data_IF_656726306182
#
_entry.id   IF_656726306182
#
_cell.length_a   1.000
_cell.length_b   1.000
_cell.length_c   1.000
_cell.angle_alpha   90.00
_cell.angle_beta   90.00
_cell.angle_gamma   90.00
#
_symmetry.space_group_name_H-M   'P 1'
#
loop_
_entity.id
_entity.type
_entity.pdbx_description
1 polymer ?
#
# COMPACT_ATOMS: atom_id res chain seq x y z
N UNK A 1 19.25 7.91 -20.63
CA UNK A 1 18.08 7.11 -19.46
C UNK A 1 19.74 7.72 -18.29
N UNK A 2 19.66 9.09 -17.69
CA UNK A 2 20.59 9.38 -16.69
C UNK A 2 20.66 8.32 -15.67
N UNK A 3 21.24 7.50 -15.18
CA UNK A 3 21.64 6.62 -14.19
C UNK A 3 20.90 6.91 -12.90
N UNK A 4 19.71 6.19 -12.28
CA UNK A 4 18.84 6.51 -11.13
C UNK A 4 20.23 6.27 -10.59
N UNK A 5 20.05 6.91 -9.01
CA UNK A 5 20.82 6.71 -7.67
C UNK A 5 20.59 5.56 -6.95
N UNK A 6 21.94 4.66 -7.46
CA UNK A 6 21.97 3.37 -7.13
C UNK A 6 21.05 2.83 -5.66
N UNK A 7 20.89 3.95 -4.67
CA UNK A 7 20.21 3.25 -3.58
C UNK A 7 18.46 3.20 -4.04
N UNK A 8 18.18 4.19 -5.03
CA UNK A 8 16.79 4.87 -5.25
C UNK A 8 16.26 3.07 -6.09
N UNK A 9 17.30 2.68 -6.95
CA UNK A 9 17.26 1.00 -7.74
C UNK A 9 16.67 -0.11 -6.53
N UNK A 10 17.76 -0.03 -5.47
CA UNK A 10 17.11 -1.14 -4.06
C UNK A 10 16.18 -0.78 -3.57
N UNK A 11 15.35 0.69 -3.36
CA UNK A 11 14.58 0.80 -2.38
C UNK A 11 13.47 0.29 -3.49
N UNK A 12 13.52 0.38 -5.05
CA UNK A 12 11.85 -0.25 -6.15
C UNK A 12 12.09 -1.40 -6.01
N UNK A 13 13.62 -2.24 -5.89
CA UNK A 13 13.46 -3.92 -5.87
C UNK A 13 12.93 -4.34 -4.31
N UNK A 14 13.38 -3.39 -3.52
CA UNK A 14 12.66 -4.14 -2.16
C UNK A 14 11.31 -3.76 -2.18
N UNK A 15 10.41 -2.53 -2.67
CA UNK A 15 8.89 -2.32 -2.92
C UNK A 15 8.35 -3.66 -3.81
N UNK A 16 9.55 -3.85 -4.84
CA UNK A 16 8.42 -4.81 -5.59
C UNK A 16 8.75 -6.47 -5.04
N UNK A 17 9.07 -6.65 -4.19
CA UNK A 17 9.56 -7.84 -3.76
C UNK A 17 8.57 -7.68 -2.31
N UNK A 18 8.35 -6.95 -1.53
CA UNK A 18 7.24 -6.64 -0.79
C UNK A 18 5.84 -6.97 -1.07
N UNK A 19 5.47 -6.03 -2.04
CA UNK A 19 4.32 -5.86 -2.59
C UNK A 19 3.99 -7.44 -3.38
N UNK A 20 4.56 -8.11 -4.02
CA UNK A 20 4.92 -9.32 -4.95
C UNK A 20 4.44 -10.27 -3.96
N UNK A 21 4.65 -10.47 -2.36
CA UNK A 21 4.48 -11.32 -1.20
C UNK A 21 3.13 -11.33 -1.15
N UNK A 22 2.66 -9.97 -0.73
CA UNK A 22 1.47 -9.23 -0.37
C UNK A 22 0.45 -9.97 -1.40
N UNK A 23 0.77 -9.25 -2.82
CA UNK A 23 -0.10 -9.50 -3.73
C UNK A 23 -0.45 -11.22 -3.88
N UNK A 24 0.31 -12.00 -3.77
CA UNK A 24 0.35 -13.40 -3.47
C UNK A 24 -0.27 -14.09 -2.88
N UNK A 25 -1.02 -13.63 -1.69
CA UNK A 25 -2.09 -13.84 -0.46
C UNK A 25 -3.17 -13.46 -0.69
N UNK A 26 -3.78 -12.62 -1.88
CA UNK A 26 -4.74 -11.62 -1.26
C UNK A 26 -6.11 -13.59 -2.32
N UNK A 27 -5.88 -14.21 -3.80
CA UNK A 27 -6.64 -14.89 -3.52
C UNK A 27 -6.92 -15.97 -3.06
N UNK A 28 -5.44 -16.19 -2.07
CA UNK A 28 -5.81 -17.52 -1.67
C UNK A 28 -6.12 -17.39 0.02
N UNK A 29 -6.40 -16.40 0.63
CA UNK A 29 -6.84 -16.37 1.45
C UNK A 29 -8.31 -16.05 1.96
N UNK A 30 -9.13 -16.01 0.93
CA UNK A 30 -10.66 -15.80 0.54
C UNK A 30 -10.76 -17.45 0.66
N UNK A 31 -10.60 -18.32 -0.05
CA UNK A 31 -10.74 -20.23 0.41
C UNK A 31 -10.53 -20.61 1.58
N UNK A 32 -9.15 -19.52 2.15
CA UNK A 32 -9.12 -20.03 3.20
C UNK A 32 -9.86 -19.52 4.53
N UNK A 33 -10.03 -18.69 4.87
CA UNK A 33 -11.18 -18.12 4.86
C UNK A 33 -12.65 -19.25 5.24
N UNK A 34 -12.94 -19.45 3.92
CA UNK A 34 -14.43 -20.00 3.88
C UNK A 34 -14.62 -21.79 4.64
N UNK A 35 -13.16 -22.16 4.21
CA UNK A 35 -12.91 -23.65 4.62
C UNK A 35 -12.69 -23.84 6.32
N UNK A 36 -12.40 -22.05 6.68
CA UNK A 36 -12.10 -22.76 8.48
C UNK A 36 -13.27 -22.22 8.76
N UNK A 37 -14.35 -21.25 8.65
CA UNK A 37 -15.02 -20.38 8.76
C UNK A 37 -16.18 -21.59 8.79
N UNK A 38 -16.79 -21.60 7.38
CA UNK A 38 -17.72 -22.28 7.06
C UNK A 38 -17.89 -23.55 5.88
N UNK A 39 -16.70 -24.56 6.56
CA UNK A 39 -16.54 -25.03 5.83
C UNK A 39 -17.87 -26.14 4.85
N UNK A 40 -17.46 -26.40 3.64
CA UNK A 40 -18.52 -27.05 2.79
C UNK A 40 -19.83 -26.46 2.30
N UNK A 41 -19.82 -25.17 2.58
CA UNK A 41 -20.29 -24.21 2.16
C UNK A 41 -19.53 -22.51 1.45
N UNK A 42 -20.37 -22.34 0.22
CA UNK A 42 -20.04 -21.41 -0.60
C UNK A 42 -20.40 -19.71 -0.28
N UNK A 43 -21.82 -20.23 0.90
CA UNK A 43 -22.35 -18.82 0.94
C UNK A 43 -22.06 -18.48 2.70
N UNK A 44 -21.12 -17.45 3.29
CA UNK A 44 -21.00 -17.31 4.50
C UNK A 44 -20.95 -16.14 5.00
N UNK A 45 -21.91 -15.32 5.72
CA UNK A 45 -22.09 -13.84 6.10
C UNK A 45 -21.44 -13.69 7.59
N UNK A 46 -20.63 -14.97 7.92
CA UNK A 46 -19.35 -14.23 8.94
C UNK A 46 -17.78 -14.14 8.66
N UNK A 47 -17.38 -14.73 7.21
CA UNK A 47 -16.31 -14.25 6.73
C UNK A 47 -16.45 -13.43 5.95
N UNK A 48 -17.61 -12.55 5.69
CA UNK A 48 -17.78 -11.41 5.09
C UNK A 48 -17.54 -10.42 6.07
N UNK A 49 -18.04 -10.51 7.18
CA UNK A 49 -18.42 -9.43 9.27
C UNK A 49 -16.24 -9.46 9.26
N UNK A 50 -15.97 -10.93 9.25
CA UNK A 50 -14.65 -10.93 9.49
C UNK A 50 -13.67 -10.05 8.81
N UNK A 51 -13.70 -9.93 7.30
CA UNK A 51 -13.57 -9.11 6.63
C UNK A 51 -13.47 -7.97 6.94
N UNK A 52 -14.73 -7.36 7.16
CA UNK A 52 -14.95 -6.02 7.16
C UNK A 52 -14.65 -5.20 8.59
N UNK A 53 -14.76 -5.72 9.63
CA UNK A 53 -14.31 -5.99 10.58
C UNK A 53 -13.15 -5.49 10.67
N UNK A 54 -12.10 -6.56 10.05
CA UNK A 54 -10.83 -6.57 10.36
C UNK A 54 -10.32 -5.09 9.47
N UNK A 55 -10.43 -4.83 8.23
CA UNK A 55 -10.57 -3.76 7.18
C UNK A 55 -10.66 -2.63 8.15
N UNK A 56 -11.66 -2.67 9.08
CA UNK A 56 -12.27 -1.84 9.67
C UNK A 56 -10.78 -1.05 11.16
N UNK A 57 -10.89 -2.26 11.42
CA UNK A 57 -9.49 -1.99 12.54
C UNK A 57 -8.60 -1.68 11.93
N UNK A 58 -7.94 -1.99 10.96
CA UNK A 58 -6.97 -1.78 10.29
C UNK A 58 -6.70 0.12 9.66
N UNK A 59 -7.94 0.09 9.14
CA UNK A 59 -8.25 1.72 9.01
C UNK A 59 -8.01 2.39 10.34
N UNK A 60 -8.93 2.17 11.17
CA UNK A 60 -8.93 3.46 12.32
C UNK A 60 -7.67 3.47 13.12
N UNK A 61 -6.92 1.76 13.39
CA UNK A 61 -5.74 1.77 13.71
C UNK A 61 -4.57 3.11 13.06
N UNK A 62 -4.54 2.89 11.24
CA UNK A 62 -3.31 3.54 10.54
C UNK A 62 -4.11 5.07 10.35
N UNK A 63 -5.21 5.43 10.80
CA UNK A 63 -5.45 6.88 10.67
C UNK A 63 -4.56 7.70 11.71
N UNK A 64 -4.64 6.79 12.94
CA UNK A 64 -3.69 7.62 13.83
C UNK A 64 -2.40 7.26 14.01
N UNK A 65 -2.06 5.99 13.59
CA UNK A 65 -0.55 5.46 13.83
C UNK A 65 0.51 6.17 12.52
N UNK A 66 -0.12 6.13 11.46
CA UNK A 66 0.35 6.49 10.01
C UNK A 66 1.56 8.05 10.35
N UNK A 67 0.75 9.10 10.81
CA UNK A 67 1.19 10.01 11.46
C UNK A 67 2.10 10.45 11.99
N UNK A 68 2.19 9.10 12.89
CA UNK A 68 3.34 8.67 13.76
C UNK A 68 4.20 8.14 13.03
N UNK A 69 4.18 7.26 12.62
CA UNK A 69 5.68 6.46 11.58
C UNK A 69 5.85 7.25 10.60
N UNK A 70 5.44 8.19 10.03
CA UNK A 70 5.94 9.26 9.22
C UNK A 70 7.15 10.27 10.45
N UNK A 71 6.55 10.99 10.97
CA UNK A 71 7.09 11.85 12.13
C UNK A 71 8.60 10.87 12.62
N UNK A 72 8.09 9.51 13.32
CA UNK A 72 9.49 8.60 13.38
C UNK A 72 10.34 8.03 12.62
N UNK A 73 10.04 8.12 11.46
CA UNK A 73 10.82 7.60 10.29
C UNK A 73 11.27 8.98 9.91
N UNK A 74 11.19 10.25 10.05
CA UNK A 74 12.02 11.29 9.96
C UNK A 74 12.87 11.68 10.88
N UNK A 75 12.77 11.15 12.19
CA UNK A 75 13.91 11.34 13.20
C UNK A 75 14.78 9.82 13.18
N UNK A 76 14.04 8.83 13.38
CA UNK A 76 15.18 7.52 13.71
C UNK A 76 15.83 7.14 12.08
N UNK A 77 15.35 7.93 11.04
CA UNK A 77 15.67 7.58 9.55
C UNK A 77 14.77 6.60 9.18
N UNK A 78 14.81 6.67 7.42
CA UNK A 78 13.79 5.75 6.36
C UNK A 78 13.74 4.45 6.38
N UNK A 79 15.29 4.31 6.52
CA UNK A 79 15.89 2.42 6.55
C UNK A 79 15.22 2.21 7.55
N UNK A 80 15.56 2.63 8.75
CA UNK A 80 15.31 1.52 10.02
C UNK A 80 13.73 1.66 9.85
N UNK A 81 12.76 2.50 9.88
CA UNK A 81 11.53 2.60 10.14
C UNK A 81 10.76 1.92 9.03
N UNK A 82 11.37 1.40 7.75
CA UNK A 82 11.11 0.71 7.05
C UNK A 82 11.16 -1.22 6.97
N UNK A 83 12.35 -1.11 7.90
CA UNK A 83 12.54 -2.89 8.76
C UNK A 83 11.64 -3.38 9.11
N UNK A 84 10.72 -2.36 10.00
CA UNK A 84 9.55 -2.86 11.08
C UNK A 84 8.93 -3.56 10.23
N UNK A 85 8.23 -2.96 9.44
CA UNK A 85 6.96 -3.30 8.80
C UNK A 85 7.42 -4.72 8.12
N UNK A 86 8.16 -4.91 7.13
CA UNK A 86 8.92 -5.45 6.17
C UNK A 86 9.11 -7.12 7.38
N UNK A 87 9.63 -6.87 8.47
CA UNK A 87 9.89 -8.01 9.70
C UNK A 87 8.67 -8.54 10.09
N UNK A 88 7.86 -7.49 10.64
CA UNK A 88 6.41 -7.83 10.95
C UNK A 88 5.62 -8.57 10.00
N UNK A 89 5.61 -8.01 8.53
CA UNK A 89 4.82 -8.57 7.83
C UNK A 89 5.00 -10.45 7.59
N UNK A 90 6.27 -10.69 7.66
CA UNK A 90 6.56 -12.03 7.93
C UNK A 90 5.72 -13.12 9.18
N UNK A 91 5.39 -12.94 10.13
CA UNK A 91 4.66 -13.63 10.62
C UNK A 91 3.27 -13.89 10.84
N UNK A 92 2.66 -13.22 10.01
CA UNK A 92 1.26 -14.11 9.41
C UNK A 92 1.60 -14.53 8.40
N UNK A 93 2.61 -14.56 7.62
CA UNK A 93 2.51 -15.22 6.65
C UNK A 93 3.58 -16.90 6.68
N UNK A 94 4.03 -16.81 7.44
CA UNK A 94 4.61 -18.06 8.26
C UNK A 94 3.82 -19.25 9.09
N UNK A 95 2.59 -17.97 9.93
CA UNK A 95 1.68 -18.72 10.48
C UNK A 95 1.12 -19.92 9.85
N UNK A 96 0.69 -18.88 8.80
CA UNK A 96 -0.38 -19.86 7.33
C UNK A 96 0.53 -20.55 5.95
N UNK A 97 2.02 -20.59 6.18
CA UNK A 97 2.49 -21.10 5.30
C UNK A 97 2.72 -22.81 6.18
N UNK A 98 2.39 -22.48 8.01
CA UNK A 98 2.70 -23.66 8.71
C UNK A 98 1.51 -24.81 9.01
N UNK A 99 0.73 -24.12 9.13
CA UNK A 99 -1.08 -25.25 9.20
C UNK A 99 -2.26 -24.06 8.46
N UNK A 100 -2.84 -24.98 8.20
CA UNK A 100 -4.07 -24.31 7.82
C UNK A 100 -5.85 -24.97 8.18
N UNK A 101 -5.28 -25.07 9.89
CA UNK A 101 -6.55 -25.32 10.94
C UNK A 101 -7.62 -24.16 11.10
N UNK A 102 -8.45 -24.28 11.71
CA UNK A 102 -9.20 -23.23 12.64
C UNK A 102 -8.37 -22.66 12.95
N UNK A 103 -7.76 -22.97 13.55
CA UNK A 103 -7.13 -22.50 14.98
C UNK A 103 -5.78 -21.55 14.85
N UNK A 104 -5.28 -21.87 13.58
CA UNK A 104 -4.08 -21.36 12.73
C UNK A 104 -4.28 -19.76 11.77
N UNK A 105 -5.86 -20.14 11.29
CA UNK A 105 -6.57 -19.55 10.67
C UNK A 105 -7.25 -17.84 11.91
N UNK A 106 -7.54 -18.48 13.04
CA UNK A 106 -7.94 -17.57 13.96
C UNK A 106 -6.49 -16.90 14.51
N UNK A 107 -5.52 -17.52 14.64
CA UNK A 107 -4.48 -16.95 15.25
C UNK A 107 -3.51 -16.26 14.13
N UNK A 108 -3.77 -16.12 12.71
CA UNK A 108 -3.54 -15.16 11.56
C UNK A 108 -4.12 -14.50 11.80
N UNK A 109 -5.53 -14.37 11.88
CA UNK A 109 -6.41 -13.44 11.45
C UNK A 109 -5.81 -12.32 12.86
N UNK A 110 -6.07 -12.61 14.00
CA UNK A 110 -5.98 -11.20 15.53
C UNK A 110 -4.19 -11.24 14.83
N UNK A 111 -3.33 -12.12 14.55
CA UNK A 111 -1.99 -11.32 14.45
C UNK A 111 -1.74 -10.37 13.32
N UNK A 112 -2.63 -11.02 12.29
CA UNK A 112 -2.31 -9.87 10.91
C UNK A 112 -3.39 -8.73 11.20
N UNK A 113 -4.10 -8.60 12.24
CA UNK A 113 -4.90 -7.78 12.42
C UNK A 113 -4.31 -6.07 13.12
N UNK A 114 -3.43 -7.23 14.34
CA UNK A 114 -2.78 -6.35 15.31
C UNK A 114 -1.01 -5.99 14.75
N UNK A 115 -0.86 -6.74 13.29
CA UNK A 115 0.28 -6.17 12.73
C UNK A 115 -0.13 -5.11 11.54
N UNK A 116 -0.92 -5.26 11.07
CA UNK A 116 -1.86 -4.34 9.97
C UNK A 116 -2.19 -2.92 10.39
N UNK A 117 -2.70 -3.32 11.69
CA UNK A 117 -2.76 -1.76 12.54
C UNK A 117 -1.72 -0.55 12.08
N UNK A 118 -0.30 -1.14 13.15
CA UNK A 118 0.79 -0.57 12.88
C UNK A 118 0.98 -0.12 11.51
N UNK A 119 1.34 -1.07 10.51
CA UNK A 119 2.13 -1.40 9.62
C UNK A 119 1.50 -1.29 8.13
N UNK A 120 -0.06 -1.70 7.78
CA UNK A 120 -0.26 -1.61 6.80
C UNK A 120 -0.29 -0.07 6.04
N UNK A 121 0.36 0.12 4.50
CA UNK A 121 0.16 1.55 4.16
C UNK A 121 1.77 1.95 4.36
N UNK A 122 2.29 1.70 5.80
CA UNK A 122 3.91 2.06 5.93
C UNK A 122 5.03 2.14 5.12
N UNK A 123 4.90 1.20 4.83
CA UNK A 123 5.78 0.92 3.47
C UNK A 123 5.81 1.71 2.40
N UNK A 124 4.82 1.96 1.65
CA UNK A 124 4.69 2.49 0.60
C UNK A 124 4.99 4.22 0.78
N UNK A 125 4.32 4.48 2.33
CA UNK A 125 4.36 5.74 2.75
C UNK A 125 5.67 6.68 3.01
N UNK A 126 6.68 5.17 3.79
CA UNK A 126 7.99 5.63 3.89
C UNK A 126 9.07 5.71 2.86
N UNK A 127 8.17 4.56 1.68
CA UNK A 127 9.44 4.68 0.73
C UNK A 127 8.80 5.75 -0.43
N UNK A 128 7.85 6.07 -0.62
CA UNK A 128 7.00 7.29 -1.38
C UNK A 128 8.08 8.62 -0.93
N UNK A 129 8.67 8.89 1.00
CA UNK A 129 8.96 9.89 1.32
C UNK A 129 10.45 9.61 1.01
N UNK A 130 11.11 8.63 1.17
CA UNK A 130 12.02 8.20 0.37
C UNK A 130 12.90 8.75 -0.95
N UNK A 131 11.71 8.31 -1.91
CA UNK A 131 12.05 9.27 -3.00
C UNK A 131 11.92 10.56 -3.09
N UNK A 132 11.19 11.09 -2.65
CA UNK A 132 10.92 12.37 -2.28
C UNK A 132 12.02 12.85 -2.11
N UNK A 133 12.91 12.64 -0.60
CA UNK A 133 14.34 12.93 -0.23
C UNK A 133 15.64 13.19 -1.48
N UNK A 134 15.09 11.79 -2.08
CA UNK A 134 16.50 11.14 -2.64
C UNK A 134 15.96 12.24 -4.62
N UNK A 135 15.04 12.63 -4.85
CA UNK A 135 14.87 13.32 -6.05
C UNK A 135 14.33 14.22 -6.49
N UNK A 136 15.01 14.98 -7.33
CA UNK A 136 14.29 16.99 -7.16
C UNK A 136 13.17 17.05 -7.63
N UNK A 137 12.47 17.99 -7.11
CA UNK A 137 10.94 18.30 -7.23
C UNK A 137 10.34 18.34 -8.45
N UNK A 138 11.33 19.31 -9.81
CA UNK A 138 10.59 18.85 -10.94
C UNK A 138 10.80 17.05 -11.70
N UNK A 139 11.22 16.22 -11.17
CA UNK A 139 11.10 14.96 -11.66
C UNK A 139 10.65 14.21 -10.10
N UNK A 140 10.12 14.27 -9.50
CA UNK A 140 9.25 13.64 -8.42
C UNK A 140 7.91 13.02 -8.93
N UNK A 141 7.47 13.55 -9.65
CA UNK A 141 6.08 13.36 -9.99
C UNK A 141 6.44 11.51 -11.15
N UNK A 142 7.49 11.99 -11.80
CA UNK A 142 7.90 10.82 -12.65
C UNK A 142 8.39 9.82 -11.71
N UNK A 143 9.29 9.88 -10.91
CA UNK A 143 9.48 8.83 -9.65
C UNK A 143 8.98 8.29 -9.43
N UNK A 144 7.56 8.84 -8.63
CA UNK A 144 6.62 8.07 -8.25
C UNK A 144 5.17 7.95 -9.15
N UNK A 145 5.41 8.14 -10.19
CA UNK A 145 4.71 7.24 -11.31
C UNK A 145 5.38 5.93 -11.36
N UNK A 146 7.08 6.24 -11.52
CA UNK A 146 7.82 4.71 -11.31
C UNK A 146 7.71 3.77 -10.30
N UNK A 147 7.29 4.24 -9.18
CA UNK A 147 7.04 3.90 -8.07
C UNK A 147 5.75 3.08 -8.57
N UNK A 148 4.45 3.83 -8.36
CA UNK A 148 3.71 2.75 -8.71
C UNK A 148 3.43 1.95 -9.73
N UNK A 149 3.89 2.16 -10.86
CA UNK A 149 3.81 1.38 -12.28
C UNK A 149 4.64 0.01 -11.59
N UNK A 150 5.75 0.23 -10.59
CA UNK A 150 6.39 -1.07 -10.00
C UNK A 150 5.70 -1.83 -8.95
N UNK A 151 4.88 -0.90 -8.27
CA UNK A 151 4.29 -1.85 -6.97
C UNK A 151 3.13 -2.55 -7.93
N UNK A 152 2.53 -1.99 -8.89
CA UNK A 152 1.27 -2.75 -9.60
C UNK A 152 1.94 -3.94 -10.54
N UNK A 153 3.37 -3.35 -11.46
CA UNK A 153 3.92 -4.69 -12.01
C UNK A 153 3.78 -5.93 -10.68
N UNK A 154 4.76 -5.49 -9.78
CA UNK A 154 4.68 -6.65 -8.33
C UNK A 154 3.21 -7.10 -8.11
N UNK A 155 2.09 -6.73 -8.20
CA UNK A 155 0.57 -7.17 -8.03
C UNK A 155 0.56 -8.34 -8.99
N UNK A 156 0.44 -7.85 -10.24
CA UNK A 156 0.06 -8.53 -11.05
C UNK A 156 0.86 -9.59 -11.14
N UNK A 157 2.19 -9.59 -11.02
CA UNK A 157 3.21 -11.36 -10.77
C UNK A 157 2.68 -11.64 -9.81
N UNK A 158 2.84 -11.21 -8.89
CA UNK A 158 2.11 -11.78 -7.53
C UNK A 158 0.94 -12.80 -7.58
N UNK A 159 -0.05 -12.08 -8.19
CA UNK A 159 -0.93 -12.69 -8.22
C UNK A 159 -0.94 -13.82 -9.83
N UNK A 160 -0.47 -13.76 -10.58
CA UNK A 160 0.25 -14.42 -11.92
C UNK A 160 0.79 -15.90 -10.61
N UNK A 161 1.75 -15.56 -9.95
CA UNK A 161 2.41 -16.54 -9.25
C UNK A 161 1.46 -17.80 -8.15
N UNK A 162 0.34 -16.34 -7.62
CA UNK A 162 -0.43 -17.66 -6.82
C UNK A 162 -1.10 -18.36 -7.74
N UNK A 163 -1.84 -17.81 -9.03
CA UNK A 163 -2.50 -18.83 -9.96
C UNK A 163 -2.24 -20.34 -9.93
N UNK A 164 -0.72 -20.24 -10.36
CA UNK A 164 -0.11 -21.57 -10.72
C UNK A 164 0.83 -22.08 -9.44
N UNK A 165 0.70 -21.50 -8.27
CA UNK A 165 0.77 -22.46 -7.12
C UNK A 165 -0.06 -22.88 -6.39
N UNK A 166 -0.24 -23.78 -5.54
CA UNK A 166 -1.16 -24.53 -4.84
C UNK A 166 -1.24 -23.91 -3.70
N UNK A 167 -2.58 -23.08 -2.82
CA UNK A 167 -2.93 -22.76 -1.85
C UNK A 167 -1.99 -23.05 -0.57
N UNK A 168 -1.27 -24.41 -0.42
CA UNK A 168 0.19 -24.62 0.37
C UNK A 168 1.61 -24.24 0.04
N UNK A 169 1.74 -24.01 -1.04
CA UNK A 169 2.98 -23.59 -1.99
C UNK A 169 2.73 -22.13 -1.60
N UNK A 170 1.59 -21.21 -1.80
CA UNK A 170 1.56 -19.87 -2.39
C UNK A 170 2.34 -19.12 -1.08
N UNK A 171 1.51 -19.46 0.70
CA UNK A 171 1.81 -18.61 1.61
C UNK A 171 3.65 -19.33 1.95
N UNK A 172 3.82 -20.55 1.80
CA UNK A 172 5.26 -20.62 1.88
C UNK A 172 6.09 -19.96 1.09
N UNK A 173 5.59 -19.58 -0.28
CA UNK A 173 7.03 -18.76 -1.25
C UNK A 173 6.76 -17.30 -1.25
N UNK A 174 5.30 -16.73 -0.31
CA UNK A 174 5.10 -15.51 -0.11
C UNK A 174 5.98 -14.92 1.17
N UNK A 175 5.89 -16.20 2.11
CA UNK A 175 6.83 -16.07 3.23
C UNK A 175 8.18 -15.85 2.90
N UNK A 176 8.54 -16.86 1.99
CA UNK A 176 10.01 -16.93 1.31
C UNK A 176 10.34 -15.47 1.14
N UNK A 177 9.63 -15.14 0.26
CA UNK A 177 9.75 -13.93 -0.81
C UNK A 177 9.96 -12.15 0.12
N UNK A 178 8.92 -12.16 1.17
CA UNK A 178 9.52 -11.49 2.32
C UNK A 178 10.50 -11.46 3.24
N UNK A 179 10.80 -12.42 3.74
CA UNK A 179 11.78 -13.02 3.85
C UNK A 179 13.35 -12.17 3.60
N UNK A 180 13.39 -12.38 1.80
CA UNK A 180 14.29 -12.21 0.61
C UNK A 180 14.12 -10.41 0.97
N UNK A 181 12.76 -10.17 0.45
CA UNK A 181 13.05 -8.39 0.97
C UNK A 181 13.35 -8.01 1.80
N UNK A 182 12.95 -8.61 3.17
CA UNK A 182 13.50 -7.90 4.37
C UNK A 182 15.22 -7.70 4.51
N UNK A 183 16.12 -9.24 3.90
CA UNK A 183 17.08 -9.55 3.91
C UNK A 183 18.11 -8.88 2.49
N UNK A 184 17.35 -8.10 1.56
CA UNK A 184 17.47 -7.24 0.56
C UNK A 184 17.89 -6.07 0.98
N UNK A 185 16.39 -5.33 1.38
CA UNK A 185 16.62 -4.20 2.32
C UNK A 185 17.53 -3.91 3.08
N UNK A 186 17.63 -4.58 3.69
CA UNK A 186 19.09 -4.68 5.16
C UNK A 186 20.28 -4.51 4.64
N UNK A 187 20.48 -5.16 3.77
CA UNK A 187 22.06 -5.36 2.95
C UNK A 187 22.32 -4.30 2.30
N UNK A 188 21.50 -3.85 1.27
CA UNK A 188 21.72 -2.90 0.14
C UNK A 188 20.73 -1.14 -0.03
N UNK A 189 19.74 -1.36 0.83
CA UNK A 189 19.75 -0.32 1.23
C UNK A 189 20.56 -0.06 1.94
N UNK A 190 21.10 1.60 1.41
CA UNK A 190 22.30 2.82 2.39
C UNK A 190 21.16 3.70 2.91
N UNK A 191 21.85 3.77 4.20
CA UNK A 191 21.24 4.39 5.38
C UNK A 191 21.23 5.87 4.65
N UNK A 192 19.81 6.69 5.06
CA UNK A 192 19.65 8.54 4.10
C UNK A 192 20.53 9.17 4.91
N UNK A 193 20.57 8.68 6.49
CA UNK A 193 21.23 9.92 7.91
C UNK A 193 22.60 9.80 7.87
N UNK A 194 23.52 8.77 8.49
CA UNK A 194 24.64 8.66 8.55
C UNK A 194 25.76 9.24 7.51
N UNK A 195 25.45 10.36 6.96
CA UNK A 195 26.61 11.34 5.87
C UNK A 195 26.61 11.98 6.81
N UNK A 196 25.83 12.92 7.39
CA UNK A 196 25.71 14.45 8.66
C UNK A 196 26.65 13.62 10.30
N UNK A 197 26.36 12.77 10.43
CA UNK A 197 27.25 11.81 11.82
C UNK A 197 29.02 11.88 12.11
N UNK A 198 28.57 11.06 10.79
CA UNK A 198 30.60 10.89 10.84
C UNK A 198 31.51 11.27 10.04
N UNK A 199 31.30 12.48 9.80
CA UNK A 199 31.92 13.81 9.47
C UNK A 199 32.12 14.17 10.38
N UNK A 200 31.81 14.74 11.83
CA UNK A 200 31.83 15.39 13.37
C UNK A 200 32.66 14.22 14.10
N UNK A 201 33.97 14.33 14.21
CA UNK A 201 34.36 14.40 15.71
C UNK A 201 34.60 12.92 16.44
N UNK A 202 35.23 11.83 15.73
CA UNK A 202 35.55 10.63 16.97
C UNK A 202 36.67 10.68 18.23
N UNK A 203 36.56 12.40 18.62
CA UNK A 203 37.54 12.73 19.22
C UNK A 203 36.85 13.60 20.58
N UNK A 204 35.36 13.15 20.62
CA UNK A 204 34.76 13.83 21.88
C UNK A 204 33.53 12.78 22.63
N UNK A 205 33.59 11.81 22.94
CA UNK A 205 33.05 10.78 22.61
C UNK A 205 32.40 10.54 24.43
N UNK A 206 33.34 11.01 25.30
CA UNK A 206 33.29 10.84 26.84
C UNK A 206 32.26 11.95 27.35
N UNK A 207 32.17 13.00 26.90
CA UNK A 207 31.70 14.33 27.89
C UNK A 207 30.17 14.48 27.03
N UNK A 208 29.95 13.74 26.53
CA UNK A 208 28.41 13.72 25.42
C UNK A 208 27.45 13.11 26.03
N UNK A 209 27.98 12.01 26.48
CA UNK A 209 26.91 11.01 26.93
C UNK A 209 25.93 11.37 28.40
N UNK A 210 26.65 12.50 28.89
CA UNK A 210 25.95 12.52 30.04
C UNK A 210 24.74 13.82 29.86
N UNK A 211 25.04 14.85 29.16
CA UNK A 211 24.30 15.60 28.52
C UNK A 211 23.32 15.33 27.36
N UNK A 212 23.53 14.08 26.44
CA UNK A 212 22.40 13.10 25.79
C UNK A 212 21.48 12.77 26.98
N UNK A 213 21.73 12.31 27.92
CA UNK A 213 20.42 11.75 29.23
C UNK A 213 19.12 12.79 29.37
N UNK A 214 20.06 13.76 29.55
CA UNK A 214 19.30 15.20 29.90
C UNK A 214 18.30 15.60 28.81
N UNK A 215 19.08 15.45 27.59
CA UNK A 215 18.64 16.53 26.23
C UNK A 215 17.45 15.16 25.43
N UNK A 216 17.16 14.09 26.21
CA UNK A 216 16.29 13.02 25.54
C UNK A 216 15.09 13.01 25.77
N UNK A 217 14.38 13.73 26.52
CA UNK A 217 12.96 14.49 26.58
C UNK A 217 12.89 16.08 26.54
N UNK A 218 13.24 16.15 25.10
CA UNK A 218 12.31 17.28 23.99
C UNK A 218 12.03 16.61 22.87
N UNK A 219 10.85 16.25 23.15
CA UNK A 219 9.86 15.89 22.34
C UNK A 219 9.10 16.89 21.84
N UNK A 220 10.46 17.82 21.06
CA UNK A 220 10.21 19.14 20.42
C UNK A 220 9.52 18.90 19.00
N UNK A 221 8.32 19.15 18.69
CA UNK A 221 7.07 19.01 17.87
C UNK A 221 6.87 17.49 17.18
N UNK A 222 6.93 16.38 17.83
CA UNK A 222 5.42 15.60 17.22
C UNK A 222 4.75 16.54 16.35
N UNK A 223 3.86 16.48 15.34
CA UNK A 223 2.57 17.37 14.75
C UNK A 223 2.09 16.49 15.91
N UNK A 224 1.07 17.05 16.31
CA UNK A 224 -0.09 16.60 17.07
C UNK A 224 -1.23 15.76 16.42
N UNK A 225 -2.00 15.08 16.23
CA UNK A 225 -3.02 14.46 15.66
C UNK A 225 -3.74 15.62 16.07
N UNK A 226 -4.04 16.28 16.75
CA UNK A 226 -4.56 17.71 16.58
C UNK A 226 -4.23 18.73 16.31
N UNK A 227 -2.49 18.68 15.34
CA UNK A 227 -1.90 19.71 14.42
C UNK A 227 -2.62 19.39 13.05
N UNK A 228 -2.99 18.44 12.98
CA UNK A 228 -3.29 17.93 11.84
C UNK A 228 -4.77 18.14 11.72
N UNK A 229 -5.49 18.26 12.85
CA UNK A 229 -7.04 18.20 12.71
C UNK A 229 -7.13 19.86 12.76
N UNK A 230 -6.01 20.65 12.86
CA UNK A 230 -6.32 22.10 13.11
C UNK A 230 -6.28 22.58 11.73
N UNK A 231 -5.25 22.14 10.87
CA UNK A 231 -4.71 22.27 9.17
C UNK A 231 -6.23 21.95 8.43
N UNK A 232 -6.78 20.43 9.25
CA UNK A 232 -8.28 20.36 8.65
C UNK A 232 -9.41 21.55 8.77
N UNK A 233 -9.19 21.73 9.91
CA UNK A 233 -10.36 22.68 10.24
C UNK A 233 -9.92 24.51 10.16
N UNK A 234 -9.08 24.50 9.94
CA UNK A 234 -8.27 26.09 9.30
C UNK A 234 -8.68 26.60 7.61
N UNK A 235 -9.11 25.41 6.74
CA UNK A 235 -8.93 25.23 5.48
C UNK A 235 -10.03 24.38 4.94
N UNK A 236 -10.52 25.16 4.59
CA UNK A 236 -12.51 24.67 3.62
C UNK A 236 -11.91 23.93 2.54
N UNK A 237 -10.99 24.12 1.59
CA UNK A 237 -10.49 23.20 0.54
C UNK A 237 -9.87 22.29 0.98
N UNK A 238 -8.72 22.06 2.28
CA UNK A 238 -8.61 21.05 2.42
C UNK A 238 -9.27 20.14 3.04
N UNK A 239 -10.41 20.90 4.26
CA UNK A 239 -11.90 20.05 4.58
C UNK A 239 -12.44 18.87 3.45
N UNK A 240 -12.70 19.51 2.27
CA UNK A 240 -13.37 19.21 1.50
C UNK A 240 -12.61 18.16 0.90
N UNK A 241 -11.41 18.02 0.75
CA UNK A 241 -11.14 17.12 -0.08
C UNK A 241 -10.32 15.92 0.66
N UNK A 242 -10.34 16.19 2.26
CA UNK A 242 -10.68 14.85 3.18
C UNK A 242 -11.83 14.54 2.94
N UNK A 243 -12.71 15.08 3.35
CA UNK A 243 -13.87 14.70 3.23
C UNK A 243 -14.13 13.54 1.96
N UNK A 244 -14.15 14.35 1.04
CA UNK A 244 -14.21 13.64 -0.53
C UNK A 244 -13.30 12.14 -0.22
N UNK A 245 -11.93 12.47 0.05
CA UNK A 245 -11.12 11.32 0.42
C UNK A 245 -11.57 10.42 1.20
N UNK A 246 -11.90 10.60 1.91
CA UNK A 246 -12.34 9.62 3.13
C UNK A 246 -13.69 8.66 2.77
N UNK A 247 -14.39 9.78 1.98
CA UNK A 247 -15.74 8.64 1.25
C UNK A 247 -15.48 7.48 -0.01
N UNK A 248 -14.79 8.19 -0.69
CA UNK A 248 -14.28 7.34 -1.30
C UNK A 248 -12.94 6.46 -1.01
N UNK A 249 -12.44 6.54 -0.32
CA UNK A 249 -11.73 5.21 0.06
C UNK A 249 -12.65 4.45 1.07
N UNK A 250 -13.48 4.69 2.02
CA UNK A 250 -14.19 3.64 2.88
C UNK A 250 -15.08 2.65 1.68
N UNK A 251 -15.91 3.60 0.51
CA UNK A 251 -16.31 2.81 -0.28
C UNK A 251 -15.65 1.65 -1.24
N UNK A 252 -14.11 1.84 -1.45
CA UNK A 252 -13.12 0.92 -1.96
C UNK A 252 -12.96 0.35 -1.26
N UNK A 253 -12.34 0.13 0.01
CA UNK A 253 -11.89 -0.77 1.18
C UNK A 253 -13.21 -1.69 1.65
N UNK A 254 -14.58 -1.13 1.39
CA UNK A 254 -15.62 -1.63 1.88
C UNK A 254 -15.96 -2.62 0.64
N UNK A 255 -15.73 -2.64 -0.70
CA UNK A 255 -15.65 -3.11 -1.76
C UNK A 255 -14.82 -4.17 -1.76
N UNK A 256 -13.42 -4.07 -1.53
CA UNK A 256 -12.43 -4.84 -1.38
C UNK A 256 -12.53 -5.82 -0.63
N UNK A 257 -13.20 -5.40 0.86
CA UNK A 257 -13.11 -6.66 1.73
C UNK A 257 -14.07 -7.49 1.36
N UNK A 258 -15.38 -7.50 0.66
CA UNK A 258 -16.71 -7.92 0.10
C UNK A 258 -16.57 -8.54 -1.06
N UNK A 259 -15.48 -8.04 -2.17
CA UNK A 259 -15.85 -9.04 -3.45
C UNK A 259 -15.66 -10.11 -3.97
N UNK A 260 -14.01 -10.38 -2.98
CA UNK A 260 -14.40 -11.96 -3.71
C UNK A 260 -14.80 -13.02 -2.28
N UNK A 261 -15.66 -12.30 -1.20
CA UNK A 261 -16.77 -13.21 -0.61
C UNK A 261 -18.12 -13.45 -1.22
N UNK A 262 -18.18 -12.60 -2.48
CA UNK A 262 -19.22 -12.01 -2.52
C UNK A 262 -19.12 -12.70 -4.38
N UNK A 263 -17.87 -13.15 -5.03
CA UNK A 263 -17.60 -13.32 -6.21
C UNK A 263 -17.50 -15.27 -5.82
N UNK A 264 -17.54 -15.44 -4.71
CA UNK A 264 -17.72 -16.95 -4.52
C UNK A 264 -19.49 -17.68 -4.23
N UNK A 265 -19.68 -16.28 -3.18
CA UNK A 265 -21.00 -16.72 -3.39
C UNK A 265 -21.86 -17.05 -3.86
N UNK A 266 -21.86 -16.00 -5.46
CA UNK A 266 -22.73 -15.63 -6.12
C UNK A 266 -21.98 -16.51 -7.55
N UNK A 267 -21.03 -16.76 -7.83
CA UNK A 267 -20.42 -17.53 -8.99
C UNK A 267 -19.42 -18.78 -8.65
N UNK A 268 -19.69 -18.89 -7.21
CA UNK A 268 -18.60 -20.22 -6.55
C UNK A 268 -17.28 -20.44 -7.36
N UNK A 269 -16.67 -19.09 -7.57
CA UNK A 269 -15.40 -18.77 -8.07
C UNK A 269 -14.57 -19.47 -7.25
N UNK A 270 -12.96 -20.04 -7.33
CA UNK A 270 -12.15 -20.77 -7.24
C UNK A 270 -10.54 -19.44 -7.05
N UNK A 271 -9.59 -20.12 -6.14
CA UNK A 271 -8.72 -19.03 -6.04
C UNK A 271 -7.99 -18.52 -7.62
N UNK A 272 -8.12 -19.59 -8.48
CA UNK A 272 -7.46 -19.64 -9.85
C UNK A 272 -7.89 -18.13 -10.46
N UNK A 273 -9.15 -18.45 -10.32
CA UNK A 273 -10.18 -17.05 -11.05
C UNK A 273 -10.05 -15.71 -9.83
N UNK A 274 -9.67 -15.66 -8.97
CA UNK A 274 -9.71 -14.80 -7.88
C UNK A 274 -8.84 -14.04 -8.55
N UNK A 275 -7.31 -14.74 -8.70
CA UNK A 275 -6.10 -14.66 -9.51
C UNK A 275 -5.95 -14.44 -10.82
N UNK A 276 -6.89 -14.68 -11.66
CA UNK A 276 -7.25 -13.96 -12.87
C UNK A 276 -7.70 -12.49 -12.95
N UNK A 277 -8.84 -12.46 -12.28
CA UNK A 277 -9.67 -11.09 -12.22
C UNK A 277 -8.54 -10.21 -11.47
N UNK A 278 -7.72 -10.23 -10.74
CA UNK A 278 -6.68 -9.71 -9.87
C UNK A 278 -5.69 -8.90 -11.09
N UNK A 279 -5.48 -9.98 -11.89
CA UNK A 279 -4.53 -10.35 -12.91
C UNK A 279 -5.03 -9.04 -14.30
N UNK A 280 -6.23 -9.40 -14.22
CA UNK A 280 -6.50 -8.06 -15.18
C UNK A 280 -6.59 -7.12 -15.06
N UNK A 281 -6.96 -6.89 -13.74
CA UNK A 281 -7.18 -5.31 -12.48
C UNK A 281 -6.20 -4.92 -12.60
N UNK A 282 -5.20 -5.84 -12.39
CA UNK A 282 -3.61 -5.30 -12.11
C UNK A 282 -3.10 -4.56 -13.16
N UNK A 283 -3.25 -5.34 -14.53
CA UNK A 283 -2.55 -4.85 -15.83
C UNK A 283 -3.50 -3.71 -16.06
N UNK A 284 -5.15 -3.76 -16.16
CA UNK A 284 -5.73 -2.63 -16.45
C UNK A 284 -5.28 -1.23 -15.56
N UNK A 285 -5.10 -1.16 -14.12
CA UNK A 285 -4.30 -0.54 -12.99
C UNK A 285 -2.93 0.01 -13.73
N UNK A 286 -2.28 -1.04 -13.91
CA UNK A 286 -0.57 -0.77 -14.62
C UNK A 286 -0.86 0.42 -16.25
N UNK A 287 -1.61 0.05 -17.22
CA UNK A 287 -1.80 0.78 -17.97
C UNK A 287 -2.34 2.27 -17.70
N UNK A 288 -3.07 2.12 -16.72
CA UNK A 288 -4.11 3.33 -16.46
C UNK A 288 -2.72 3.83 -15.82
N UNK A 289 -2.05 3.82 -14.86
CA UNK A 289 -1.08 4.51 -14.02
C UNK A 289 0.15 4.71 -15.01
N UNK A 290 0.98 4.08 -16.00
CA UNK A 290 2.14 4.45 -16.60
C UNK A 290 1.68 5.19 -18.17
N UNK A 291 0.68 5.08 -18.79
CA UNK A 291 0.46 5.24 -20.23
C UNK A 291 -0.89 6.32 -19.34
N UNK A 292 -1.99 5.79 -19.10
CA UNK A 292 -3.23 6.87 -19.35
C UNK A 292 -3.11 8.39 -18.46
N UNK A 293 -2.56 8.00 -17.31
CA UNK A 293 -2.66 9.29 -16.14
C UNK A 293 -1.71 10.77 -17.06
N UNK A 294 -0.38 9.88 -16.90
CA UNK A 294 0.60 11.16 -17.49
C UNK A 294 0.16 11.72 -19.02
N UNK A 295 -0.74 10.97 -19.53
CA UNK A 295 -1.34 11.37 -21.00
C UNK A 295 -2.35 12.17 -20.93
N UNK A 296 -3.82 12.22 -20.06
CA UNK A 296 -5.01 13.01 -19.42
C UNK A 296 -4.37 13.89 -18.94
N UNK A 297 -3.86 13.99 -17.78
CA UNK A 297 -3.07 15.45 -16.58
C UNK A 297 -2.85 16.39 -17.48
N UNK A 298 -2.14 16.67 -18.70
CA UNK A 298 -1.79 17.55 -19.21
C UNK A 298 -2.68 18.11 -20.12
N UNK A 299 -3.87 17.19 -20.47
CA UNK A 299 -4.86 17.28 -21.53
C UNK A 299 -6.17 18.20 -20.98
N UNK A 300 -6.75 17.42 -19.48
CA UNK A 300 -7.65 17.43 -19.14
C UNK A 300 -8.21 18.77 -17.82
N UNK A 301 -6.48 18.70 -17.00
CA UNK A 301 -6.25 19.53 -16.01
C UNK A 301 -6.75 18.11 -14.66
N UNK A 302 -6.07 18.69 -13.76
CA UNK A 302 -5.68 17.81 -12.42
C UNK A 302 -7.84 17.85 -11.72
N UNK A 303 -8.17 18.63 -11.79
CA UNK A 303 -9.44 18.99 -11.11
C UNK A 303 -10.60 18.28 -11.63
N UNK A 304 -10.62 18.65 -13.41
CA UNK A 304 -11.51 17.42 -14.06
C UNK A 304 -11.34 16.07 -13.94
N UNK A 305 -9.96 15.65 -14.31
CA UNK A 305 -9.65 14.44 -14.14
C UNK A 305 -9.79 13.79 -12.65
N UNK A 306 -10.21 14.35 -11.91
CA UNK A 306 -10.67 13.93 -10.40
C UNK A 306 -11.82 13.93 -10.50
N UNK A 307 -13.29 14.93 -10.79
CA UNK A 307 -14.36 14.94 -10.99
C UNK A 307 -14.98 13.47 -12.11
N UNK A 308 -14.03 13.74 -12.85
CA UNK A 308 -14.46 12.11 -14.05
C UNK A 308 -13.90 10.71 -13.35
N UNK A 309 -12.42 10.88 -12.22
CA UNK A 309 -12.64 9.61 -11.74
C UNK A 309 -13.54 9.09 -10.46
N UNK A 310 -14.13 9.79 -10.14
CA UNK A 310 -14.84 9.75 -8.83
C UNK A 310 -16.30 9.29 -9.38
N UNK A 311 -16.38 9.92 -10.90
CA UNK A 311 -17.76 9.61 -11.61
C UNK A 311 -18.00 7.94 -11.97
N UNK A 312 -16.68 7.88 -12.95
CA UNK A 312 -16.64 6.47 -13.15
C UNK A 312 -16.30 5.64 -12.09
N UNK A 313 -15.92 5.85 -10.94
CA UNK A 313 -15.80 4.91 -9.46
C UNK A 313 -17.32 5.02 -9.43
N UNK A 314 -18.12 5.75 -9.49
CA UNK A 314 -19.40 5.73 -8.78
C UNK A 314 -20.02 4.76 -10.14
N UNK A 315 -20.64 5.20 -10.94
CA UNK A 315 -21.02 4.35 -12.06
C UNK A 315 -20.12 2.38 -11.88
N UNK A 316 -18.56 2.33 -11.64
CA UNK A 316 -18.27 0.40 -11.53
C UNK A 316 -18.92 0.07 -10.32
N UNK A 317 -19.19 0.87 -8.97
CA UNK A 317 -20.02 0.42 -7.88
C UNK A 317 -20.80 -0.03 -8.13
N UNK A 318 -21.90 1.04 -9.15
CA UNK A 318 -23.35 0.75 -9.30
C UNK A 318 -22.93 -0.54 -10.09
N UNK A 319 -22.54 -0.60 -11.40
CA UNK A 319 -22.61 -2.07 -12.04
C UNK A 319 -22.05 -3.15 -11.53
N UNK A 320 -21.37 -2.86 -10.52
CA UNK A 320 -20.99 -4.49 -9.89
C UNK A 320 -22.53 -4.74 -8.83
N UNK A 321 -22.83 -3.82 -8.08
CA UNK A 321 -23.94 -4.35 -7.59
C UNK A 321 -25.25 -5.21 -8.42
N UNK A 322 -25.19 -4.70 -10.00
CA UNK A 322 -25.84 -5.47 -10.65
C UNK A 322 -25.59 -6.00 -11.36
N UNK A 323 -24.41 -6.43 -11.36
CA UNK A 323 -23.97 -8.09 -12.09
C UNK A 323 -24.38 -9.00 -12.02
N UNK A 324 -25.17 -9.39 -12.74
CA UNK A 324 -26.09 -10.85 -13.43
C UNK A 324 -24.98 -11.70 -13.67
N UNK A 325 -23.45 -11.71 -14.24
CA UNK A 325 -23.11 -12.46 -14.74
C UNK A 325 -21.33 -12.27 -14.54
N UNK A 326 -20.88 -13.34 -14.89
CA UNK A 326 -19.44 -13.18 -14.62
C UNK A 326 -18.59 -12.60 -15.68
N UNK A 327 -18.88 -12.23 -16.75
CA UNK A 327 -18.44 -11.62 -18.30
C UNK A 327 -18.65 -10.03 -17.73
N UNK A 328 -19.24 -9.68 -16.86
CA UNK A 328 -19.79 -8.21 -16.34
C UNK A 328 -18.84 -8.05 -15.08
N UNK A 329 -18.82 -8.84 -14.80
CA UNK A 329 -17.66 -8.44 -13.46
C UNK A 329 -16.23 -8.75 -14.24
N UNK A 330 -15.98 -9.23 -14.78
CA UNK A 330 -14.38 -9.15 -15.84
C UNK A 330 -14.56 -8.03 -16.83
N UNK A 331 -15.89 -7.62 -17.13
CA UNK A 331 -15.69 -6.43 -18.02
C UNK A 331 -15.95 -4.98 -17.59
N UNK A 332 -16.22 -5.03 -16.15
CA UNK A 332 -16.58 -4.47 -15.25
C UNK A 332 -14.86 -3.65 -14.62
N UNK A 333 -13.45 -4.49 -15.07
CA UNK A 333 -12.19 -4.17 -15.12
C UNK A 333 -12.11 -2.90 -15.91
N UNK A 334 -12.58 -2.55 -16.81
CA UNK A 334 -12.78 -1.56 -17.81
C UNK A 334 -12.90 -0.44 -17.53
N UNK A 335 -13.68 -0.48 -16.59
CA UNK A 335 -14.02 1.06 -15.35
C UNK A 335 -13.00 1.50 -14.87
N UNK A 336 -12.26 -0.34 -14.21
CA UNK A 336 -10.94 0.17 -13.07
C UNK A 336 -10.12 0.96 -13.73
N UNK A 337 -10.02 1.01 -14.77
CA UNK A 337 -8.92 1.66 -15.89
C UNK A 337 -9.06 3.83 -15.15
N UNK A 338 -10.36 4.09 -14.89
CA UNK A 338 -10.12 5.24 -14.04
C UNK A 338 -9.85 5.20 -12.83
N UNK A 339 -10.13 4.03 -12.14
CA UNK A 339 -10.21 3.94 -10.57
C UNK A 339 -8.78 3.84 -9.97
N UNK A 340 -7.46 3.74 -10.79
CA UNK A 340 -6.31 3.68 -10.65
C UNK A 340 -5.85 5.15 -10.66
N UNK A 341 -6.66 6.00 -11.15
CA UNK A 341 -5.95 7.22 -11.52
C UNK A 341 -5.92 8.54 -10.11
N UNK A 342 -6.78 7.89 -8.86
CA UNK A 342 -6.95 8.34 -7.72
C UNK A 342 -5.71 8.66 -6.86
N UNK A 343 -5.56 9.78 -6.08
CA UNK A 343 -5.02 10.08 -5.15
C UNK A 343 -3.45 10.66 -4.97
N UNK A 344 -2.54 9.76 -5.59
CA UNK A 344 -1.20 9.97 -5.18
C UNK A 344 -0.28 11.21 -6.00
N UNK A 345 -1.31 11.49 -7.01
CA UNK A 345 -0.42 12.78 -8.05
C UNK A 345 -1.04 14.18 -7.70
N UNK A 346 -1.96 13.98 -7.20
CA UNK A 346 -2.83 15.30 -6.94
C UNK A 346 -2.45 16.30 -5.92
N UNK A 347 -1.31 16.31 -5.10
CA UNK A 347 -0.63 17.57 -4.90
C UNK A 347 -0.34 18.94 -5.78
N UNK A 348 -0.89 19.58 -5.44
CA UNK A 348 -0.25 20.95 -6.63
C UNK A 348 0.93 21.20 -6.76
N UNK A 349 1.26 20.98 -7.94
CA UNK A 349 2.46 21.43 -8.34
C UNK A 349 2.50 23.32 -8.59
N UNK A 350 3.26 23.46 -7.35
CA UNK A 350 3.65 24.51 -7.31
C UNK A 350 4.55 25.10 -8.80
N UNK A 351 4.23 25.86 -9.86
CA UNK A 351 4.50 26.45 -10.82
C UNK A 351 6.51 26.11 -10.71
N UNK A 352 6.60 25.36 -11.64
CA UNK A 352 7.81 24.80 -12.24
C UNK A 352 7.45 25.61 -13.47
N UNK A 353 7.75 27.31 -13.24
CA UNK A 353 7.65 28.16 -14.59
C UNK A 353 8.94 27.89 -15.00
N UNK A 354 8.61 27.95 -16.29
CA UNK A 354 9.79 28.01 -17.55
C UNK A 354 11.17 28.14 -17.23
N UNK A 355 12.04 27.22 -17.85
CA UNK A 355 12.91 26.92 -18.00
C UNK A 355 13.06 27.50 -19.43
N UNK A 356 13.36 28.58 -20.17
CA UNK A 356 13.83 28.71 -21.32
C UNK A 356 15.10 27.85 -21.80
N UNK A 357 14.45 27.13 -23.24
CA UNK A 357 15.35 26.91 -24.36
C UNK A 357 15.25 27.79 -25.09
N UNK A 358 16.36 28.95 -24.54
CA UNK A 358 17.01 29.33 -25.63
C UNK A 358 18.43 28.46 -25.95
#
# INVERSE_FOLDING_TARGET
MEKVPTGLSHLFMTAFLSCFSAAMVIPAITDITMSAVCPGKDECSLAIYLSGIQHAIIGLGSLVIMPLVGNLSDIYGRKIMLTIPLALSIFPLVIMAYSRSKYYFYAYYILRTLIAMVCDGSVQCIALAYVADNVSECRRGSAFGIMSGIVSTAFVCGNLSARFLSTAFTFQIAALMAIIALLYMRTFLRESLVKDVISINVTETHCLLEKAHKKSMQVRNLPSFSDALLLLRMSPTISRAAIVSVLINVADIGLQASLLYYLKAQFHFDKNQFADLMIIGGVAGAVSQLVLLPLLVPAVGEEKLLSIGLFFSSIHMFLYSIAWTYWCAGSLCGCTYFRCVNFCNALPKEHCVKANWT
#
